data_IF_759083517768
#
_entry.id   IF_759083517768
#
_cell.length_a   1.000
_cell.length_b   1.000
_cell.length_c   1.000
_cell.angle_alpha   90.00
_cell.angle_beta   90.00
_cell.angle_gamma   90.00
#
_symmetry.space_group_name_H-M   'P 1'
#
loop_
_entity.id
_entity.type
_entity.pdbx_description
1 polymer ?
#
# COMPACT_ATOMS: atom_id res chain seq x y z
N UNK A 1 32.24 -1.51 -9.41
CA UNK A 1 32.14 -2.86 -8.30
C UNK A 1 30.87 -2.58 -7.99
N UNK A 2 30.67 -0.98 -6.83
CA UNK A 2 29.51 -0.34 -6.07
C UNK A 2 28.31 -0.51 -6.88
N UNK A 3 28.12 0.24 -8.36
CA UNK A 3 26.93 0.28 -8.97
C UNK A 3 26.44 -0.77 -9.69
N UNK A 4 26.91 -1.51 -10.12
CA UNK A 4 26.43 -3.03 -10.60
C UNK A 4 25.66 -3.96 -9.45
N UNK A 5 25.79 -3.66 -7.95
CA UNK A 5 25.22 -4.84 -6.84
C UNK A 5 24.41 -3.90 -6.81
N UNK A 6 24.21 -2.29 -6.60
CA UNK A 6 22.96 -1.53 -6.46
C UNK A 6 21.58 -1.90 -7.32
N UNK A 7 22.34 -1.89 -8.80
CA UNK A 7 20.62 -2.44 -10.23
C UNK A 7 20.78 -4.05 -9.72
N UNK A 8 21.54 -4.97 -9.68
CA UNK A 8 21.02 -6.50 -9.06
C UNK A 8 19.80 -6.93 -7.71
N UNK A 9 20.45 -5.73 -6.60
CA UNK A 9 19.64 -6.07 -5.21
C UNK A 9 18.11 -5.02 -6.35
N UNK A 10 18.00 -4.05 -6.68
CA UNK A 10 16.49 -3.12 -7.14
C UNK A 10 16.25 -3.84 -7.99
N UNK A 11 16.63 -4.82 -9.15
CA UNK A 11 15.92 -5.43 -10.21
C UNK A 11 15.17 -6.93 -9.15
N UNK A 12 16.59 -7.65 -8.62
CA UNK A 12 15.51 -8.17 -7.40
C UNK A 12 14.70 -8.09 -6.70
N UNK A 13 14.84 -6.74 -6.12
CA UNK A 13 13.35 -6.13 -5.27
C UNK A 13 12.50 -6.18 -5.82
N UNK A 14 12.55 -5.41 -7.12
CA UNK A 14 11.22 -5.31 -8.08
C UNK A 14 10.69 -6.65 -8.47
N UNK A 15 11.01 -7.62 -8.41
CA UNK A 15 10.67 -9.01 -9.22
C UNK A 15 10.44 -9.85 -7.89
N UNK A 16 10.61 -9.64 -6.53
CA UNK A 16 9.63 -10.18 -5.45
C UNK A 16 8.66 -9.72 -5.61
N UNK A 17 8.56 -8.08 -5.63
CA UNK A 17 7.51 -7.35 -5.42
C UNK A 17 6.31 -7.96 -6.27
N UNK A 18 6.90 -8.37 -7.61
CA UNK A 18 5.80 -8.51 -9.10
C UNK A 18 5.34 -9.69 -9.13
N UNK A 19 5.93 -10.75 -7.53
CA UNK A 19 5.70 -12.27 -7.92
C UNK A 19 4.93 -11.97 -6.44
N UNK A 20 4.82 -11.51 -5.20
CA UNK A 20 3.70 -11.36 -3.96
C UNK A 20 2.83 -10.04 -4.08
N UNK A 21 2.93 -9.37 -4.83
CA UNK A 21 2.10 -8.52 -4.93
C UNK A 21 2.19 -7.62 -6.76
N UNK A 22 0.62 -7.24 -7.07
CA UNK A 22 0.28 -7.08 -8.14
C UNK A 22 1.04 -6.19 -9.01
N UNK A 23 1.65 -6.96 -10.14
CA UNK A 23 2.47 -5.73 -11.30
C UNK A 23 1.86 -4.23 -11.51
N UNK A 24 0.33 -4.87 -11.73
CA UNK A 24 -0.20 -3.34 -11.41
C UNK A 24 -0.86 -2.32 -10.41
N UNK A 25 -1.12 -1.51 -10.08
CA UNK A 25 -1.77 -1.01 -8.71
C UNK A 25 -3.32 -0.94 -8.92
N UNK A 26 -3.92 -1.65 -8.15
CA UNK A 26 -5.18 -1.66 -8.27
C UNK A 26 -5.98 -1.26 -6.93
N UNK A 27 -7.38 -0.12 -7.25
CA UNK A 27 -7.47 0.40 -5.58
C UNK A 27 -8.94 -0.29 -5.87
N UNK A 28 -9.97 -0.96 -5.09
CA UNK A 28 -10.74 -1.12 -4.73
C UNK A 28 -11.50 -0.17 -3.60
N UNK A 29 -11.54 -0.69 -2.20
CA UNK A 29 -11.75 0.24 -1.38
C UNK A 29 -11.26 1.84 -1.53
N UNK A 30 -10.23 1.60 -1.64
CA UNK A 30 -9.68 3.25 -1.77
C UNK A 30 -9.61 3.69 -3.45
N UNK A 31 -10.49 3.43 -4.54
CA UNK A 31 -10.45 3.92 -5.60
C UNK A 31 -11.50 5.17 -5.41
N UNK A 32 -10.87 6.06 -5.85
CA UNK A 32 -11.61 7.51 -5.86
C UNK A 32 -12.76 7.11 -7.23
N UNK A 33 -13.30 8.78 -6.94
CA UNK A 33 -14.45 9.01 -8.34
C UNK A 33 -13.89 9.49 -9.73
N UNK A 34 -12.90 10.01 -9.43
CA UNK A 34 -11.76 10.42 -10.83
C UNK A 34 -10.03 10.62 -10.07
N UNK A 35 -9.38 10.38 -10.96
CA UNK A 35 -7.80 10.28 -11.01
C UNK A 35 -7.41 11.43 -10.18
N UNK A 36 -6.38 11.31 -8.57
CA UNK A 36 -6.23 12.32 -8.23
C UNK A 36 -6.84 12.46 -6.71
N UNK A 37 -8.00 11.61 -6.49
CA UNK A 37 -8.87 11.17 -5.24
C UNK A 37 -8.13 10.17 -5.32
N UNK A 38 -8.65 10.22 -3.65
CA UNK A 38 -8.64 8.97 -2.76
C UNK A 38 -7.50 8.13 -2.88
N UNK A 39 -6.88 7.02 -3.41
CA UNK A 39 -5.99 6.23 -3.89
C UNK A 39 -4.98 6.00 -2.60
N UNK A 40 -3.87 6.16 -2.95
CA UNK A 40 -2.61 6.08 -2.09
C UNK A 40 -2.61 6.36 -0.50
N UNK A 41 -2.98 8.04 -0.39
CA UNK A 41 -3.18 8.63 0.51
C UNK A 41 -4.39 7.91 1.17
N UNK A 42 -5.64 7.23 1.07
CA UNK A 42 -6.34 6.30 1.48
C UNK A 42 -6.17 4.99 1.92
N UNK A 43 -5.03 4.32 1.11
CA UNK A 43 -4.92 3.10 1.50
C UNK A 43 -3.24 2.99 2.38
N UNK A 44 -3.03 4.03 2.44
CA UNK A 44 -2.29 4.11 3.34
C UNK A 44 -2.25 4.53 4.82
N UNK A 45 -3.83 5.27 5.06
CA UNK A 45 -4.16 5.40 6.16
C UNK A 45 -4.99 4.04 6.43
N UNK A 46 -5.23 3.50 5.58
CA UNK A 46 -6.28 2.32 6.20
C UNK A 46 -4.89 1.11 6.83
N UNK A 47 -3.53 1.17 5.90
CA UNK A 47 -2.65 0.60 6.17
C UNK A 47 -2.08 0.32 8.26
N UNK A 48 -1.74 1.96 7.95
CA UNK A 48 -1.79 2.13 9.47
C UNK A 48 -2.49 1.72 10.49
N UNK A 49 -3.90 2.23 10.13
CA UNK A 49 -5.64 1.71 10.99
C UNK A 49 -4.97 -0.14 11.31
N UNK A 50 -5.18 -0.64 9.96
CA UNK A 50 -4.74 -2.30 10.65
C UNK A 50 -3.28 -2.37 11.30
N UNK A 51 -1.69 -2.13 11.17
CA UNK A 51 -0.80 -2.10 11.75
C UNK A 51 -1.24 -1.69 13.22
N UNK A 52 -1.39 -0.49 13.54
CA UNK A 52 -2.38 -0.45 15.17
C UNK A 52 -3.43 -1.72 15.68
N UNK A 53 -4.03 -1.78 14.79
CA UNK A 53 -5.21 -3.13 15.53
C UNK A 53 -3.98 -4.58 15.77
N UNK A 54 -3.06 -4.84 14.43
CA UNK A 54 -2.43 -6.23 14.50
C UNK A 54 -1.27 -6.01 15.35
N UNK A 55 -0.68 -4.58 15.78
CA UNK A 55 0.28 -5.14 17.41
C UNK A 55 -0.64 -4.94 18.66
N UNK A 56 -1.54 -4.87 18.44
CA UNK A 56 -2.34 -5.17 19.66
C UNK A 56 -2.99 -6.05 20.02
N UNK A 57 -3.66 -7.01 18.34
CA UNK A 57 -3.70 -8.42 18.94
C UNK A 57 -2.48 -9.09 18.49
N UNK A 58 -1.45 -9.02 18.52
CA UNK A 58 -0.42 -9.82 18.78
C UNK A 58 0.88 -8.96 19.66
N UNK A 59 0.74 -8.56 21.20
CA UNK A 59 1.69 -7.75 21.45
C UNK A 59 3.06 -8.31 21.67
N UNK A 60 3.17 -9.62 21.66
CA UNK A 60 4.76 -10.67 21.24
C UNK A 60 5.35 -10.20 19.60
N UNK A 61 4.56 -9.35 18.83
CA UNK A 61 5.12 -9.54 17.53
C UNK A 61 6.36 -8.44 17.33
N UNK A 62 6.92 -7.45 18.38
CA UNK A 62 7.74 -6.81 18.26
C UNK A 62 9.11 -6.76 19.32
N UNK A 63 9.10 -8.89 19.85
CA UNK A 63 10.13 -8.84 21.00
C UNK A 63 11.44 -9.70 20.02
N UNK A 64 12.42 -8.80 20.54
CA UNK A 64 13.60 -8.99 19.84
C UNK A 64 13.90 -7.59 18.70
N UNK A 65 13.05 -7.19 18.72
CA UNK A 65 13.59 -5.76 18.05
C UNK A 65 13.37 -4.86 18.54
N UNK A 66 13.78 -3.24 17.48
CA UNK A 66 14.52 -2.33 17.95
C UNK A 66 13.08 -1.31 19.00
N UNK A 67 12.12 -1.67 18.77
CA UNK A 67 10.88 -1.62 18.72
C UNK A 67 10.20 -1.85 20.11
N UNK A 68 11.20 -3.10 20.59
CA UNK A 68 10.16 -3.48 21.65
C UNK A 68 10.53 -2.80 23.49
N UNK A 69 9.20 -2.55 23.66
CA UNK A 69 9.09 -1.48 24.77
C UNK A 69 8.40 -0.62 24.46
N UNK A 70 8.71 0.13 23.50
CA UNK A 70 7.82 1.35 22.81
C UNK A 70 5.95 1.06 22.90
N UNK A 71 5.87 2.53 23.68
CA UNK A 71 4.56 2.12 24.14
C UNK A 71 3.05 2.59 22.49
N UNK A 72 3.95 3.42 21.24
CA UNK A 72 3.18 3.04 20.70
C UNK A 72 4.04 3.08 19.09
N UNK A 73 4.74 2.11 18.52
CA UNK A 73 5.49 1.59 17.88
C UNK A 73 4.91 2.10 16.72
N UNK A 74 4.06 1.35 16.01
CA UNK A 74 3.14 1.56 15.14
C UNK A 74 3.02 3.33 14.47
N UNK A 75 3.02 4.05 15.82
CA UNK A 75 2.51 5.68 15.15
C UNK A 75 3.98 6.46 15.25
N UNK A 76 5.14 5.80 16.21
CA UNK A 76 6.89 6.14 15.90
C UNK A 76 6.77 5.73 14.27
N UNK A 77 6.70 4.67 13.66
CA UNK A 77 6.89 4.19 12.28
C UNK A 77 5.91 5.10 11.07
N UNK A 78 4.50 5.18 11.59
CA UNK A 78 4.29 6.00 10.86
C UNK A 78 4.66 7.59 10.69
N UNK A 79 5.17 7.90 12.02
CA UNK A 79 5.34 9.69 11.79
C UNK A 79 7.23 9.79 11.33
N UNK A 80 7.64 9.01 11.39
CA UNK A 80 9.22 8.83 10.65
C UNK A 80 8.45 8.23 8.89
N UNK A 81 7.79 7.86 8.94
CA UNK A 81 7.76 7.46 7.21
C UNK A 81 7.02 8.35 6.70
N UNK A 82 6.14 9.25 7.12
CA UNK A 82 5.49 10.34 6.74
C UNK A 82 6.48 11.73 6.68
N UNK A 83 7.32 11.76 7.46
CA UNK A 83 8.39 13.17 7.37
C UNK A 83 9.19 12.87 6.07
N UNK A 84 9.59 11.14 5.44
CA UNK A 84 10.82 10.83 5.44
C UNK A 84 9.88 10.62 3.51
N UNK A 85 9.04 10.07 3.12
CA UNK A 85 8.80 8.93 2.16
C UNK A 85 7.46 9.77 1.92
N UNK A 86 6.48 10.36 2.44
CA UNK A 86 5.09 10.68 1.70
C UNK A 86 4.96 11.76 0.84
N UNK A 87 4.83 11.67 0.10
CA UNK A 87 4.74 13.08 -1.27
C UNK A 87 4.04 14.22 -0.60
N UNK A 88 3.25 13.98 0.21
CA UNK A 88 2.35 15.31 0.15
C UNK A 88 2.83 16.13 1.37
N UNK A 89 3.70 16.97 1.10
CA UNK A 89 4.77 17.54 1.97
C UNK A 89 4.30 18.33 3.17
N UNK A 90 2.64 19.50 2.59
CA UNK A 90 2.13 20.05 3.45
C UNK A 90 1.43 18.91 4.77
N UNK A 91 0.65 17.89 4.10
CA UNK A 91 0.22 17.02 4.64
C UNK A 91 0.96 16.06 5.65
N UNK A 92 2.48 15.78 5.28
CA UNK A 92 3.35 15.45 6.31
C UNK A 92 3.39 16.63 7.70
N UNK A 93 3.78 18.01 7.13
CA UNK A 93 4.08 18.97 8.24
C UNK A 93 2.35 18.74 9.15
N UNK A 94 1.36 18.86 8.17
CA UNK A 94 0.12 18.83 9.37
C UNK A 94 0.35 17.70 10.17
N UNK A 95 0.37 16.33 9.84
CA UNK A 95 0.60 14.95 10.33
C UNK A 95 1.92 15.20 11.74
N UNK A 96 2.82 15.47 11.15
CA UNK A 96 4.48 15.81 12.32
C UNK A 96 3.64 16.44 13.57
N UNK A 97 3.12 18.12 13.09
CA UNK A 97 2.59 19.02 14.10
C UNK A 97 1.43 18.17 15.38
N UNK A 98 0.62 17.66 14.82
CA UNK A 98 -0.22 16.81 15.55
C UNK A 98 1.09 15.49 16.26
N UNK A 99 1.94 14.84 16.25
CA UNK A 99 2.40 13.92 16.58
C UNK A 99 3.18 14.68 17.65
N UNK A 100 3.77 16.19 17.21
CA UNK A 100 4.79 16.33 18.23
C UNK A 100 4.12 16.71 19.27
N UNK A 101 2.21 17.34 19.39
CA UNK A 101 1.44 17.48 20.40
C UNK A 101 0.99 16.68 21.56
N UNK A 102 0.98 14.90 21.00
CA UNK A 102 0.30 14.11 21.70
C UNK A 102 0.54 13.25 21.48
N UNK A 103 1.49 12.37 20.55
CA UNK A 103 2.05 10.79 20.61
C UNK A 103 2.85 10.71 21.62
N UNK A 104 3.61 11.47 22.42
CA UNK A 104 4.28 11.16 23.32
C UNK A 104 3.06 10.75 25.05
N UNK A 105 2.01 11.42 24.87
CA UNK A 105 0.76 10.84 25.59
C UNK A 105 0.40 9.38 25.51
N UNK A 106 0.24 8.77 24.87
CA UNK A 106 0.03 6.98 24.14
C UNK A 106 1.28 6.52 25.26
N UNK A 107 -0.15 5.46 25.95
CA UNK A 107 0.83 4.68 26.75
C UNK A 107 0.74 3.32 26.51
N UNK A 108 -0.48 2.70 25.68
CA UNK A 108 -0.78 1.39 25.41
C UNK A 108 -1.52 1.11 23.86
N UNK A 109 -1.40 0.17 24.03
CA UNK A 109 -2.69 -0.29 22.62
C UNK A 109 -3.62 0.34 21.83
N UNK A 110 -4.85 0.11 22.86
CA UNK A 110 -5.93 0.35 23.26
C UNK A 110 -5.79 2.36 22.62
N UNK A 111 -5.05 3.06 23.35
CA UNK A 111 -4.80 4.28 23.28
C UNK A 111 -4.24 4.88 21.86
N UNK A 112 -3.06 4.02 21.12
CA UNK A 112 -2.63 4.13 20.29
C UNK A 112 -3.83 4.02 18.60
N UNK A 113 -4.32 3.01 19.16
CA UNK A 113 -5.53 2.79 18.21
C UNK A 113 -6.49 4.06 17.76
N UNK A 114 -7.01 4.41 19.33
CA UNK A 114 -7.64 5.76 19.36
C UNK A 114 -7.13 6.74 18.90
N UNK A 115 -5.77 7.13 19.38
CA UNK A 115 -5.02 8.48 18.89
C UNK A 115 -5.09 8.13 17.11
N UNK A 116 -4.78 7.35 16.77
CA UNK A 116 -4.92 7.26 14.93
C UNK A 116 -6.09 7.61 14.76
N UNK A 117 -7.01 6.96 15.24
CA UNK A 117 -8.43 7.13 14.73
C UNK A 117 -8.98 8.72 14.64
N UNK A 118 -8.80 9.24 16.30
CA UNK A 118 -8.65 10.54 16.41
C UNK A 118 -8.06 11.66 15.24
N UNK A 119 -7.00 11.47 15.59
CA UNK A 119 -6.06 12.39 14.23
C UNK A 119 -6.92 12.18 13.01
N UNK A 120 -7.10 11.15 12.33
CA UNK A 120 -8.22 10.85 11.61
C UNK A 120 -9.41 11.56 11.02
N UNK A 121 -10.19 11.68 12.34
CA UNK A 121 -11.46 12.18 12.64
C UNK A 121 -10.81 14.10 12.03
N UNK A 122 -9.80 14.36 12.68
CA UNK A 122 -9.65 15.67 12.75
C UNK A 122 -9.13 16.01 11.35
N UNK A 123 -8.28 15.21 10.77
CA UNK A 123 -8.08 15.49 9.19
C UNK A 123 -9.37 15.49 8.61
N UNK A 124 -10.74 14.74 8.79
CA UNK A 124 -11.52 14.67 8.06
C UNK A 124 -12.47 15.59 8.10
N UNK A 125 -12.19 16.68 9.79
CA UNK A 125 -13.38 17.58 10.03
C UNK A 125 -12.79 19.01 8.75
N UNK A 126 -11.40 18.69 8.93
CA UNK A 126 -10.44 19.95 7.94
C UNK A 126 -10.86 19.87 6.51
N UNK A 127 -11.13 18.74 5.83
CA UNK A 127 -10.71 18.24 4.49
C UNK A 127 -12.14 18.34 4.13
N UNK A 128 -12.84 18.19 5.03
CA UNK A 128 -14.52 18.13 4.98
C UNK A 128 -15.25 19.61 3.99
N UNK A 129 -15.64 19.23 2.36
CA UNK A 129 -15.67 20.54 1.63
C UNK A 129 -14.65 21.19 0.82
N UNK A 130 -13.62 20.57 1.21
CA UNK A 130 -12.09 21.30 0.55
C UNK A 130 -11.93 20.57 -0.81
N UNK A 131 -11.14 21.33 -2.33
CA UNK A 131 -11.04 20.53 -3.38
C UNK A 131 -10.74 19.49 -3.50
N UNK A 132 -9.86 19.03 -2.01
CA UNK A 132 -9.21 17.38 -2.32
C UNK A 132 -10.44 16.80 -2.08
N UNK A 133 -11.73 17.17 -1.61
CA UNK A 133 -12.70 16.15 -0.63
C UNK A 133 -13.17 15.64 -2.36
N UNK A 134 -13.66 14.41 -1.89
CA UNK A 134 -14.42 13.71 -3.15
C UNK A 134 -15.90 13.61 -2.84
N UNK A 135 -16.38 13.84 -4.10
CA UNK A 135 -17.68 13.89 -4.62
C UNK A 135 -18.41 13.19 -3.70
N UNK A 136 -17.94 11.98 -4.46
CA UNK A 136 -18.54 10.72 -4.17
C UNK A 136 -18.66 9.74 -3.05
N UNK A 137 -16.93 10.46 -2.12
CA UNK A 137 -16.82 9.74 -0.74
C UNK A 137 -16.23 11.00 0.21
N UNK A 138 -17.74 12.59 0.59
CA UNK A 138 -17.41 13.07 1.09
C UNK A 138 -16.58 13.10 2.63
N UNK A 139 -16.20 13.85 3.03
CA UNK A 139 -15.14 13.46 4.78
C UNK A 139 -16.70 13.74 5.69
N UNK A 140 -16.62 12.74 6.83
CA UNK A 140 -17.80 13.08 7.71
C UNK A 140 -16.55 12.29 8.89
N UNK A 141 -17.47 12.52 9.95
CA UNK A 141 -16.91 11.75 11.13
C UNK A 141 -16.78 10.20 10.96
N UNK A 142 -15.96 9.76 11.09
CA UNK A 142 -16.07 7.97 11.31
C UNK A 142 -15.79 7.28 12.06
N UNK A 143 -16.62 6.28 12.52
CA UNK A 143 -17.62 5.96 11.72
C UNK A 143 -18.40 6.43 11.71
N UNK A 144 -19.50 6.27 10.30
CA UNK A 144 -21.15 7.00 10.49
C UNK A 144 -21.62 6.08 11.52
N UNK A 145 -22.79 6.73 12.16
CA UNK A 145 -23.82 6.28 12.79
C UNK A 145 -24.94 4.84 12.26
N UNK A 146 -24.70 4.67 10.68
CA UNK A 146 -25.25 3.52 10.05
C UNK A 146 -23.89 2.28 10.10
N UNK A 147 -22.67 2.60 10.45
CA UNK A 147 -21.90 1.57 10.44
C UNK A 147 -21.47 1.15 12.12
N UNK A 148 -21.95 1.94 12.69
CA UNK A 148 -21.52 1.59 14.40
C UNK A 148 -22.92 2.30 14.98
N UNK A 149 -23.49 2.77 15.24
CA UNK A 149 -24.93 3.10 16.30
C UNK A 149 -24.56 3.11 17.34
N UNK A 150 -23.67 2.32 18.14
CA UNK A 150 -23.51 2.44 19.69
C UNK A 150 -22.27 3.10 19.68
N UNK A 151 -21.20 3.56 18.51
CA UNK A 151 -20.43 4.41 18.98
C UNK A 151 -20.46 5.89 19.47
N UNK A 152 -21.83 6.27 19.02
CA UNK A 152 -22.19 7.68 18.68
C UNK A 152 -23.23 7.70 20.14
N UNK A 153 -23.20 8.69 21.43
CA UNK A 153 -23.75 8.97 22.13
C UNK A 153 -24.33 10.47 22.32
N UNK A 154 -25.36 11.01 23.03
CA UNK A 154 -25.29 12.32 23.04
C UNK A 154 -25.63 13.02 24.42
N UNK A 155 -24.55 14.16 25.01
CA UNK A 155 -24.90 14.32 26.69
C UNK A 155 -25.13 16.01 26.57
N UNK A 156 -26.32 15.96 27.16
CA UNK A 156 -26.09 17.21 27.21
C UNK A 156 -27.02 18.14 25.65
N UNK A 157 -27.38 17.20 25.03
CA UNK A 157 -27.64 18.06 23.09
C UNK A 157 -26.29 17.73 22.37
N UNK A 158 -25.15 17.25 22.86
CA UNK A 158 -24.25 17.14 21.79
C UNK A 158 -23.42 16.17 21.96
N UNK A 159 -23.16 15.71 20.49
CA UNK A 159 -22.70 14.24 20.34
C UNK A 159 -21.47 14.41 20.89
N UNK A 160 -21.02 13.04 21.47
CA UNK A 160 -19.85 12.44 21.90
C UNK A 160 -19.48 11.23 21.61
N UNK A 161 -18.41 10.71 21.60
CA UNK A 161 -18.11 9.28 20.79
C UNK A 161 -18.05 8.20 22.33
N UNK A 162 -18.57 7.17 21.91
CA UNK A 162 -18.49 5.96 22.97
C UNK A 162 -16.43 5.20 22.61
N UNK A 163 -15.96 5.89 23.62
CA UNK A 163 -15.22 5.18 23.44
C UNK A 163 -14.14 3.74 23.21
N UNK A 164 -15.82 2.99 24.23
CA UNK A 164 -15.13 1.74 24.39
C UNK A 164 -15.63 1.11 23.05
N UNK A 165 -16.91 1.57 22.89
CA UNK A 165 -17.36 0.78 21.23
C UNK A 165 -16.64 1.58 20.08
N UNK A 166 -15.94 2.64 20.00
CA UNK A 166 -14.98 2.70 18.98
C UNK A 166 -13.97 1.49 18.90
N UNK A 167 -13.45 1.34 19.57
CA UNK A 167 -12.46 0.67 19.90
C UNK A 167 -12.50 -0.56 19.44
N UNK A 168 -13.80 -1.30 19.98
CA UNK A 168 -14.25 -2.51 19.68
C UNK A 168 -15.08 -2.61 17.89
N UNK A 169 -15.12 -1.27 18.05
CA UNK A 169 -15.78 -1.22 16.21
C UNK A 169 -14.07 -1.70 15.59
N UNK A 170 -13.02 -0.51 15.68
CA UNK A 170 -11.93 -0.58 15.20
C UNK A 170 -11.40 -1.89 15.01
N UNK A 171 -11.07 -1.97 15.81
CA UNK A 171 -10.44 -3.99 16.29
C UNK A 171 -11.07 -4.68 15.13
N UNK A 172 -12.46 -5.11 15.14
CA UNK A 172 -13.10 -5.77 14.05
C UNK A 172 -13.21 -5.21 12.77
N UNK A 173 -12.83 -3.84 12.56
CA UNK A 173 -13.50 -3.24 11.13
C UNK A 173 -11.98 -3.52 10.72
N UNK A 174 -10.65 -3.19 10.94
CA UNK A 174 -9.09 -3.42 10.99
C UNK A 174 -8.76 -4.52 11.18
N UNK A 175 -9.18 -6.35 11.55
CA UNK A 175 -8.98 -7.27 12.09
C UNK A 175 -8.86 -7.73 10.86
N UNK A 176 -7.99 -9.11 11.35
CA UNK A 176 -8.21 -9.81 9.90
C UNK A 176 -8.83 -10.59 9.54
N UNK A 177 -9.88 -10.54 10.17
CA UNK A 177 -10.99 -11.32 9.50
C UNK A 177 -12.05 -10.46 8.59
N UNK A 178 -11.81 -9.23 8.94
CA UNK A 178 -12.51 -8.59 8.08
C UNK A 178 -11.65 -8.10 6.83
N UNK A 179 -10.70 -8.78 6.40
CA UNK A 179 -9.95 -8.48 5.54
C UNK A 179 -10.31 -9.37 4.11
N UNK A 180 -10.64 -8.77 3.09
CA UNK A 180 -11.20 -9.52 1.88
C UNK A 180 -9.99 -9.87 0.62
N UNK A 181 -9.76 -11.72 0.62
CA UNK A 181 -9.38 -12.27 -0.09
C UNK A 181 -9.30 -12.29 -2.02
N UNK A 182 -10.69 -11.47 -2.06
CA UNK A 182 -11.10 -11.62 -3.39
C UNK A 182 -10.29 -11.15 -4.28
N UNK A 183 -9.71 -10.24 -3.86
CA UNK A 183 -8.71 -9.65 -4.90
C UNK A 183 -7.10 -9.45 -4.36
N UNK A 184 -6.72 -10.59 -3.87
CA UNK A 184 -5.27 -10.89 -4.16
C UNK A 184 -4.90 -11.76 -5.24
N UNK A 185 -3.91 -11.90 -5.08
CA UNK A 185 -2.81 -12.55 -6.30
C UNK A 185 -2.67 -13.70 -5.71
N UNK A 186 -3.28 -14.80 -6.85
CA UNK A 186 -2.84 -16.30 -5.91
C UNK A 186 -1.36 -16.42 -6.24
N UNK A 187 -0.64 -16.56 -5.65
CA UNK A 187 0.68 -16.70 -6.00
C UNK A 187 0.94 -17.94 -6.93
N UNK A 188 1.56 -17.98 -8.05
CA UNK A 188 1.86 -19.10 -9.07
C UNK A 188 2.51 -20.35 -7.73
N UNK A 189 1.54 -21.37 -8.05
CA UNK A 189 1.80 -22.51 -7.67
C UNK A 189 3.56 -23.36 -7.92
N UNK A 190 4.20 -23.06 -7.09
CA UNK A 190 5.43 -23.58 -7.28
C UNK A 190 5.30 -25.11 -7.83
N UNK A 191 5.78 -25.67 -8.57
CA UNK A 191 5.49 -27.19 -9.46
C UNK A 191 6.55 -28.25 -8.00
N UNK A 192 5.03 -28.46 -7.56
CA UNK A 192 5.49 -29.65 -6.64
C UNK A 192 6.69 -30.65 -7.22
N UNK A 193 8.00 -30.45 -5.81
CA UNK A 193 8.66 -31.44 -6.18
C UNK A 193 8.34 -32.96 -6.54
N UNK A 194 9.05 -33.17 -7.28
CA UNK A 194 8.80 -34.65 -8.18
C UNK A 194 8.60 -35.59 -6.62
N UNK A 195 7.52 -36.43 -6.91
CA UNK A 195 7.22 -37.62 -6.14
C UNK A 195 8.82 -38.73 -6.09
N UNK A 196 9.03 -38.86 -5.26
CA UNK A 196 9.79 -39.92 -4.59
C UNK A 196 9.41 -41.57 -5.35
N UNK A 197 10.44 -42.10 -6.12
CA UNK A 197 10.08 -43.72 -6.65
C UNK A 197 9.31 -44.35 -5.76
N UNK A 198 7.82 -44.69 -6.32
CA UNK A 198 7.03 -45.68 -5.54
C UNK A 198 7.95 -47.11 -5.13
N UNK A 199 8.04 -47.61 -3.82
CA UNK A 199 8.12 -48.88 -3.74
C UNK A 199 6.67 -49.81 -3.38
N UNK A 200 6.56 -50.55 -4.90
CA UNK A 200 5.60 -51.40 -4.82
C UNK A 200 4.85 -52.89 -3.68
N UNK A 201 3.99 -52.11 -3.09
CA UNK A 201 3.64 -53.79 -2.59
C UNK A 201 2.14 -53.87 -2.71
N UNK A 202 1.14 -54.89 -2.87
CA UNK A 202 0.25 -55.40 -3.64
C UNK A 202 -0.69 -55.40 -2.15
N UNK A 203 -1.71 -55.27 -2.90
CA UNK A 203 -3.12 -55.47 -2.30
C UNK A 203 -3.71 -57.22 -1.70
N UNK A 204 -3.86 -57.06 -0.25
CA UNK A 204 -4.59 -58.25 0.02
C UNK A 204 -6.27 -57.90 -0.28
N UNK A 205 -6.70 -58.83 -0.43
CA UNK A 205 -8.30 -58.48 -0.25
C UNK A 205 -8.87 -59.28 0.74
N UNK A 206 -9.86 -58.57 1.28
CA UNK A 206 -10.94 -59.59 2.50
C UNK A 206 -12.16 -58.93 2.54
N UNK A 207 -13.24 -59.89 2.92
CA UNK A 207 -13.98 -59.74 2.56
C UNK A 207 -15.42 -59.91 3.82
N UNK A 208 -16.49 -59.12 4.11
CA UNK A 208 -17.57 -59.35 4.74
C UNK A 208 -18.53 -58.36 4.40
N UNK A 209 -20.15 -58.85 4.21
CA UNK A 209 -20.68 -59.80 4.28
C UNK A 209 -22.07 -59.05 4.53
N UNK A 210 -23.13 -59.42 4.06
CA UNK A 210 -24.66 -59.00 4.06
C UNK A 210 -25.21 -59.12 5.01
N UNK A 211 -26.18 -58.42 5.63
CA UNK A 211 -27.68 -59.00 6.50
C UNK A 211 -28.64 -57.38 5.97
N UNK A 212 -29.61 -57.85 5.31
CA UNK A 212 -31.10 -57.10 4.98
C UNK A 212 -32.05 -56.57 6.45
N UNK A 213 -32.38 -55.55 5.91
CA UNK A 213 -34.03 -55.12 7.03
C UNK A 213 -34.09 -54.12 5.70
N UNK A 214 -35.58 -54.23 5.07
CA UNK A 214 -35.87 -52.65 4.93
C UNK A 214 -36.84 -51.77 5.37
N UNK A 215 -37.62 -51.06 4.75
CA UNK A 215 -38.68 -50.20 4.45
C UNK A 215 -38.84 -49.25 3.41
N UNK A 216 -39.97 -49.14 2.63
CA UNK A 216 -40.40 -48.54 1.68
C UNK A 216 -40.29 -46.88 1.52
N UNK A 217 -40.20 -46.09 0.42
CA UNK A 217 -41.01 -45.31 0.49
C UNK A 217 -40.82 -43.88 -0.72
N UNK A 218 -40.74 -43.91 -1.91
CA UNK A 218 -40.73 -43.50 -3.43
C UNK A 218 -40.36 -41.59 -2.93
N UNK A 219 -39.61 -41.60 -4.37
CA UNK A 219 -39.45 -40.29 -4.89
C UNK A 219 -40.85 -39.83 -5.31
N UNK A 220 -40.32 -38.28 -5.76
CA UNK A 220 -41.31 -37.89 -6.91
C UNK A 220 -40.44 -36.07 -6.93
N UNK A 221 -40.46 -35.70 -8.02
CA UNK A 221 -39.39 -34.82 -8.75
C UNK A 221 -40.02 -32.88 -8.64
N UNK A 222 -39.17 -32.40 -8.43
CA UNK A 222 -39.01 -31.20 -9.07
C UNK A 222 -40.59 -30.17 -9.98
N UNK A 223 -39.97 -28.97 -9.74
CA UNK A 223 -39.31 -28.37 -10.10
C UNK A 223 -39.27 -26.54 -9.37
N UNK A 224 -38.62 -25.56 -9.86
CA UNK A 224 -38.32 -24.45 -10.07
C UNK A 224 -39.65 -23.47 -10.18
N UNK A 225 -39.27 -22.33 -9.97
CA UNK A 225 -39.67 -20.63 -10.82
C UNK A 225 -38.82 -19.99 -10.73
N UNK A 226 -38.04 -19.15 -11.84
CA UNK A 226 -37.25 -17.94 -11.58
C UNK A 226 -38.62 -17.04 -12.01
N UNK A 227 -38.06 -15.68 -12.03
CA UNK A 227 -38.75 -14.55 -13.10
C UNK A 227 -37.57 -13.77 -13.53
N UNK A 228 -37.44 -13.30 -15.21
CA UNK A 228 -36.65 -12.14 -15.62
C UNK A 228 -37.55 -11.35 -15.86
N UNK A 229 -37.07 -10.00 -16.78
CA UNK A 229 -37.31 -9.64 -17.32
C UNK A 229 -36.28 -8.11 -17.93
N UNK A 230 -36.14 -7.27 -18.54
CA UNK A 230 -34.91 -7.49 -19.71
C UNK A 230 -34.30 -6.23 -19.87
N UNK A 231 -32.94 -6.61 -20.56
CA UNK A 231 -31.99 -5.14 -20.85
C UNK A 231 -32.10 -5.11 -22.25
N UNK A 232 -31.95 -4.47 -23.13
CA UNK A 232 -31.87 -3.98 -24.36
C UNK A 232 -30.24 -4.42 -24.97
N UNK A 233 -29.92 -4.56 -26.50
CA UNK A 233 -29.17 -4.81 -26.96
C UNK A 233 -28.11 -3.32 -27.29
N UNK A 234 -27.15 -3.11 -26.82
CA UNK A 234 -26.57 -2.04 -28.26
C UNK A 234 -24.56 -2.48 -27.89
N UNK A 235 -24.70 -2.35 -29.22
CA UNK A 235 -23.34 -2.51 -29.31
C UNK A 235 -22.34 -1.64 -28.87
N UNK A 236 -21.08 -1.66 -28.92
CA UNK A 236 -19.76 -1.14 -29.38
C UNK A 236 -19.21 -1.54 -30.32
N UNK A 237 -19.14 -0.24 -31.22
CA UNK A 237 -18.05 -0.46 -32.42
C UNK A 237 -16.51 -0.68 -31.97
N UNK A 238 -15.86 -1.55 -33.06
CA UNK A 238 -14.46 -2.18 -32.90
C UNK A 238 -13.43 -0.16 -33.10
N UNK A 239 -12.57 0.17 -32.29
CA UNK A 239 -11.75 0.84 -32.67
C UNK A 239 -10.52 0.70 -32.83
N UNK A 240 -9.69 0.45 -33.92
CA UNK A 240 -8.41 -0.01 -34.15
C UNK A 240 -7.42 0.66 -33.28
N UNK A 241 -6.94 0.18 -31.87
CA UNK A 241 -5.40 0.31 -31.61
C UNK A 241 -4.55 -0.18 -32.55
N UNK A 242 -3.71 0.65 -33.27
CA UNK A 242 -2.53 0.49 -33.86
C UNK A 242 -1.24 1.08 -33.12
N UNK A 243 -0.71 0.27 -32.30
CA UNK A 243 0.40 0.31 -32.30
C UNK A 243 1.49 1.41 -31.29
N UNK A 244 1.63 1.53 -30.52
CA UNK A 244 2.43 2.61 -29.18
C UNK A 244 3.28 2.14 -28.26
N UNK A 245 3.36 1.01 -27.75
CA UNK A 245 3.94 0.79 -26.35
C UNK A 245 5.61 1.14 -26.58
N UNK A 246 5.32 2.48 -25.70
CA UNK A 246 6.93 3.04 -25.25
C UNK A 246 6.11 4.14 -24.64
N UNK A 247 6.92 4.65 -23.51
CA UNK A 247 7.10 6.42 -22.95
C UNK A 247 5.55 6.12 -21.79
N UNK A 248 5.34 5.30 -21.07
CA UNK A 248 4.42 5.46 -19.78
C UNK A 248 4.78 5.31 -18.48
N UNK A 249 6.43 5.02 -18.45
CA UNK A 249 7.22 4.70 -17.17
C UNK A 249 7.30 5.89 -15.95
N UNK A 250 7.14 7.51 -16.21
CA UNK A 250 7.53 8.30 -15.92
C UNK A 250 6.63 9.60 -15.54
N UNK A 251 5.76 8.53 -14.44
CA UNK A 251 4.74 9.37 -13.36
C UNK A 251 5.50 10.55 -12.62
N UNK A 252 5.91 11.57 -12.67
CA UNK A 252 6.17 13.01 -11.92
C UNK A 252 5.75 13.82 -12.74
N UNK A 253 5.21 14.67 -12.61
CA UNK A 253 4.86 15.93 -13.85
C UNK A 253 5.91 16.80 -14.24
N UNK A 254 7.26 16.62 -15.03
CA UNK A 254 8.26 17.08 -15.68
C UNK A 254 7.46 17.55 -17.25
N UNK A 255 7.84 18.16 -17.74
CA UNK A 255 7.22 18.99 -18.86
C UNK A 255 8.43 18.70 -19.49
N UNK A 256 8.28 18.24 -20.91
CA UNK A 256 9.17 18.09 -22.31
C UNK A 256 9.99 19.17 -21.98
N UNK A 257 10.09 20.79 -21.66
CA UNK A 257 11.20 21.49 -20.99
C UNK A 257 12.21 21.26 -19.72
N UNK A 258 11.64 20.29 -19.47
CA UNK A 258 12.37 20.11 -18.11
C UNK A 258 13.29 18.82 -18.20
N UNK A 259 13.17 18.18 -19.45
CA UNK A 259 14.38 17.08 -19.74
C UNK A 259 15.40 17.41 -20.70
N UNK A 260 15.00 18.42 -21.39
CA UNK A 260 15.53 19.91 -22.13
C UNK A 260 16.59 20.67 -21.62
N UNK A 261 16.14 20.90 -20.50
CA UNK A 261 17.06 22.01 -19.64
C UNK A 261 17.95 20.69 -18.98
N UNK A 262 17.66 19.57 -18.38
CA UNK A 262 18.76 18.85 -17.67
C UNK A 262 19.61 18.23 -18.99
N UNK A 263 19.54 17.98 -19.70
CA UNK A 263 20.57 17.35 -21.03
C UNK A 263 21.50 18.76 -21.58
N UNK A 264 20.61 19.87 -21.38
CA UNK A 264 21.39 21.14 -21.66
C UNK A 264 22.21 21.62 -20.50
N UNK A 265 21.79 21.77 -19.33
CA UNK A 265 22.28 21.79 -17.98
C UNK A 265 23.74 20.42 -17.81
N UNK A 266 23.35 19.15 -18.32
CA UNK A 266 24.10 18.61 -18.60
C UNK A 266 25.71 18.44 -19.29
N UNK A 267 25.39 18.55 -20.68
CA UNK A 267 26.12 18.96 -21.34
C UNK A 267 27.11 20.49 -21.06
N UNK A 268 26.52 21.23 -20.66
CA UNK A 268 26.92 22.40 -20.12
C UNK A 268 28.54 22.68 -19.05
N UNK A 269 27.82 21.15 -17.99
CA UNK A 269 28.79 20.65 -17.04
C UNK A 269 29.67 20.03 -17.66
N UNK A 270 29.73 19.30 -18.66
CA UNK A 270 30.69 18.03 -19.16
C UNK A 270 31.43 19.44 -19.91
N UNK A 271 31.06 20.43 -20.68
CA UNK A 271 31.99 20.69 -21.41
C UNK A 271 32.92 21.95 -20.40
N UNK A 272 32.20 22.43 -19.71
CA UNK A 272 32.73 22.57 -18.14
C UNK A 272 33.98 22.65 -17.74
N UNK A 273 33.73 21.02 -17.29
CA UNK A 273 34.93 20.22 -16.82
C UNK A 273 35.86 19.79 -17.71
N UNK A 274 35.73 19.59 -19.30
CA UNK A 274 36.64 19.81 -19.95
C UNK A 274 37.41 20.63 -20.42
N UNK A 275 37.20 22.78 -20.18
CA UNK A 275 37.61 23.46 -20.24
C UNK A 275 38.48 23.74 -18.92
N UNK A 276 38.06 22.82 -17.43
CA UNK A 276 38.75 22.89 -16.25
C UNK A 276 39.86 22.08 -16.27
N UNK A 277 39.68 21.20 -16.67
CA UNK A 277 40.96 19.87 -17.23
C UNK A 277 41.83 20.29 -18.11
N UNK A 278 41.54 21.01 -19.26
CA UNK A 278 42.54 21.36 -20.24
C UNK A 278 43.36 22.71 -19.47
N UNK A 279 42.53 23.59 -18.73
CA UNK A 279 43.06 24.62 -18.11
C UNK A 279 44.00 24.29 -17.19
N UNK A 280 43.85 23.09 -16.42
CA UNK A 280 44.94 22.85 -15.20
C UNK A 280 46.03 21.93 -15.85
N UNK A 281 45.50 21.28 -16.80
CA UNK A 281 46.41 20.31 -18.01
C UNK A 281 47.42 21.56 -18.88
N UNK A 282 47.08 22.29 -18.89
CA UNK A 282 48.24 23.93 -19.88
C UNK A 282 48.77 24.68 -18.62
N UNK A 283 47.97 24.97 -17.38
CA UNK A 283 48.56 25.42 -16.69
C UNK A 283 49.66 24.71 -16.26
N UNK A 284 49.30 23.35 -15.49
CA UNK A 284 50.14 22.25 -15.11
C UNK A 284 51.95 22.20 -16.20
N UNK A 285 51.32 21.77 -17.55
CA UNK A 285 52.36 22.19 -18.46
C UNK A 285 53.54 23.50 -18.42
N UNK A 286 52.81 24.44 -18.18
CA UNK A 286 53.50 25.87 -18.03
C UNK A 286 54.27 26.17 -16.46
N UNK A 287 53.75 25.62 -16.34
CA UNK A 287 54.31 25.35 -14.66
C UNK A 287 55.65 24.02 -14.37
N UNK A 288 55.46 23.29 -15.51
CA UNK A 288 57.04 22.41 -15.48
C UNK A 288 58.15 23.02 -16.61
N UNK A 289 57.33 23.91 -17.72
CA UNK A 289 58.39 24.79 -18.91
C UNK A 289 58.83 26.13 -17.69
N UNK A 290 58.42 26.81 -17.12
CA UNK A 290 58.85 27.60 -16.37
C UNK A 290 59.92 27.08 -14.79
N UNK A 291 59.76 25.66 -14.64
CA UNK A 291 60.70 24.81 -13.88
C UNK A 291 61.74 24.41 -14.13
N UNK A 292 61.75 24.34 -15.54
CA UNK A 292 62.50 23.62 -16.49
C UNK A 292 63.79 25.03 -16.44
N UNK A 293 63.39 26.07 -16.63
CA UNK A 293 63.92 27.40 -17.38
C UNK A 293 64.71 28.13 -15.99
N UNK A 294 64.02 27.61 -14.53
CA UNK A 294 65.19 28.22 -13.35
C UNK A 294 66.02 27.37 -12.84
N UNK A 295 66.62 26.15 -13.62
CA UNK A 295 67.71 24.81 -13.39
C UNK A 295 68.86 25.17 -14.27
N UNK A 296 68.79 26.33 -14.88
CA UNK A 296 70.05 26.55 -16.26
C UNK A 296 70.58 27.70 -16.13
#
# INVERSE_FOLDING_TARGET
HTHTHTVVYFLFYLQISGVFLGAELRWVGCQGSRAGFRGYPCSLWTLFHVLTVQHDATPTSLDNTVLEGEAAPVLQVMRRYIRTFFGCEECGRHFDAAAALSLDQVKNGDQQILWLWNQHNRVNSRLAGALSDDPLFPKAPWPSPALCPSCHEEKNGVHVWNQNHVLGFLRHHYGASNLSPSYSLTPPLLPAALPDPVRTIQPQVEHRGAAEGGAEGNAEEQPEPRPGHPALRGKPEEVLERGGWGVWVLGLGFNSVDMSLCVVLYACSCLFLMLLFFFFKFRSRRWKLRRSHLHV
#
